data_IF_321412914869
#
_entry.id   IF_321412914869
#
_cell.length_a   1.000
_cell.length_b   1.000
_cell.length_c   1.000
_cell.angle_alpha   90.00
_cell.angle_beta   90.00
_cell.angle_gamma   90.00
#
_symmetry.space_group_name_H-M   'P 1'
#
loop_
_entity.id
_entity.type
_entity.pdbx_description
1 polymer ?
#
# COMPACT_ATOMS: atom_id res chain seq x y z
N UNK A 1 -28.93 20.76 -31.66
CA UNK A 1 -28.43 20.43 -31.89
C UNK A 1 -26.75 19.83 -31.59
N UNK A 2 -26.65 19.55 -30.49
CA UNK A 2 -24.88 19.54 -30.23
C UNK A 2 -24.41 18.49 -30.45
N UNK A 3 -23.47 18.46 -31.11
CA UNK A 3 -22.61 17.66 -31.85
C UNK A 3 -21.60 17.03 -30.60
N UNK A 4 -21.75 15.67 -30.18
CA UNK A 4 -20.66 14.83 -29.78
C UNK A 4 -19.84 14.96 -30.53
N UNK A 5 -18.43 15.66 -29.94
CA UNK A 5 -17.17 16.10 -30.26
C UNK A 5 -16.92 14.53 -29.84
N UNK A 6 -16.65 13.57 -30.41
CA UNK A 6 -15.78 12.26 -31.14
C UNK A 6 -13.85 12.68 -30.01
N UNK A 7 -14.02 13.08 -29.18
CA UNK A 7 -12.77 12.78 -28.25
C UNK A 7 -12.16 11.62 -29.03
N UNK A 8 -11.02 11.68 -29.67
CA UNK A 8 -9.87 10.64 -29.90
C UNK A 8 -9.63 9.72 -28.34
N UNK A 9 -10.30 8.54 -28.82
CA UNK A 9 -9.37 7.95 -27.63
C UNK A 9 -8.33 7.35 -27.81
N UNK A 10 -7.33 7.98 -27.31
CA UNK A 10 -5.64 7.65 -27.00
C UNK A 10 -5.92 6.58 -26.61
N UNK A 11 -5.49 5.45 -27.57
CA UNK A 11 -5.61 3.81 -26.90
C UNK A 11 -4.60 4.18 -26.02
N UNK A 12 -5.07 3.97 -24.50
CA UNK A 12 -4.52 3.82 -23.46
C UNK A 12 -3.92 2.61 -23.04
N UNK A 13 -2.18 2.71 -23.36
CA UNK A 13 -1.14 1.75 -23.02
C UNK A 13 -1.32 0.78 -21.11
N UNK A 14 -2.02 0.14 -21.25
CA UNK A 14 -2.21 -0.56 -20.17
C UNK A 14 -0.71 -0.42 -18.82
N UNK A 15 0.33 -0.63 -19.31
CA UNK A 15 1.67 0.33 -19.09
C UNK A 15 1.60 1.50 -18.06
N UNK A 16 1.39 2.33 -18.68
CA UNK A 16 0.59 3.74 -18.52
C UNK A 16 -0.40 4.36 -17.45
N UNK A 17 -1.11 3.55 -18.21
CA UNK A 17 -2.76 3.48 -16.85
C UNK A 17 -2.34 2.93 -15.64
N UNK A 18 -1.47 1.95 -15.25
CA UNK A 18 -1.17 1.29 -14.46
C UNK A 18 0.25 2.00 -13.56
N UNK A 19 0.93 2.56 -14.20
CA UNK A 19 2.16 3.73 -13.63
C UNK A 19 1.45 4.93 -13.39
N UNK A 20 -0.12 5.23 -13.52
CA UNK A 20 -0.93 6.64 -13.42
C UNK A 20 -1.60 6.03 -11.84
N UNK A 21 -2.29 4.59 -11.86
CA UNK A 21 -2.98 4.14 -10.66
C UNK A 21 -2.47 4.12 -9.72
N UNK A 22 -1.01 3.73 -9.87
CA UNK A 22 -0.36 3.14 -8.53
C UNK A 22 0.37 5.03 -8.14
N UNK A 23 0.13 5.67 -8.38
CA UNK A 23 0.76 7.02 -8.17
C UNK A 23 -0.70 7.81 -7.62
N UNK A 24 -1.93 7.89 -8.02
CA UNK A 24 -3.17 8.36 -7.55
C UNK A 24 -3.60 7.50 -7.04
N UNK A 25 -4.07 6.50 -7.05
CA UNK A 25 -5.17 5.37 -6.04
C UNK A 25 -4.59 5.47 -4.46
N UNK A 26 -3.34 5.77 -4.26
CA UNK A 26 -3.19 5.73 -2.77
C UNK A 26 -3.22 7.22 -2.21
N UNK A 27 -3.21 8.28 -3.61
CA UNK A 27 -3.97 9.43 -2.73
C UNK A 27 -5.56 9.58 -2.54
N UNK A 28 -6.27 9.14 -3.32
CA UNK A 28 -7.15 8.99 -3.35
C UNK A 28 -7.74 8.26 -1.99
N UNK A 29 -6.93 7.03 -1.15
CA UNK A 29 -7.24 6.48 -0.09
C UNK A 29 -6.98 7.54 0.98
N UNK A 30 -6.65 8.05 0.97
CA UNK A 30 -6.43 9.57 2.09
C UNK A 30 -7.52 10.03 2.48
N UNK A 31 -7.78 10.44 3.33
CA UNK A 31 -8.81 10.73 4.29
C UNK A 31 -9.42 12.15 3.58
N UNK A 32 -10.32 12.69 3.18
CA UNK A 32 -10.99 13.48 2.84
C UNK A 32 -10.43 13.85 1.62
N UNK A 33 -9.81 13.03 0.81
CA UNK A 33 -9.64 12.84 -0.69
C UNK A 33 -10.61 13.12 -1.83
N UNK A 34 -10.71 13.75 -3.21
CA UNK A 34 -11.87 14.05 -4.15
C UNK A 34 -11.12 14.24 -5.38
N UNK A 35 -11.38 13.07 -6.29
CA UNK A 35 -10.78 13.45 -8.00
C UNK A 35 -12.21 14.50 -8.41
N UNK A 36 -11.84 16.13 -8.89
CA UNK A 36 -12.59 16.57 -9.45
C UNK A 36 -12.51 16.68 -11.20
N UNK A 37 -13.11 16.67 -12.05
CA UNK A 37 -13.00 16.89 -13.32
C UNK A 37 -14.24 18.01 -13.44
N UNK A 38 -13.52 18.59 -14.22
CA UNK A 38 -14.44 19.52 -14.45
C UNK A 38 -14.70 19.63 -16.66
N UNK A 39 -16.09 19.53 -16.90
CA UNK A 39 -16.75 20.00 -18.04
C UNK A 39 -15.65 20.87 -18.96
N UNK A 40 -14.92 20.60 -19.95
CA UNK A 40 -14.34 20.76 -21.07
C UNK A 40 -13.08 21.14 -20.50
N UNK A 41 -12.40 20.58 -19.39
CA UNK A 41 -11.23 20.59 -18.94
C UNK A 41 -10.46 18.87 -19.52
N UNK A 42 -9.34 19.25 -19.97
CA UNK A 42 -8.38 18.04 -20.07
C UNK A 42 -7.81 17.67 -18.97
N UNK A 43 -8.25 17.96 -17.68
CA UNK A 43 -6.92 17.58 -16.61
C UNK A 43 -8.01 17.21 -15.48
N UNK A 44 -7.35 16.43 -14.87
CA UNK A 44 -8.13 15.59 -13.63
C UNK A 44 -7.80 15.94 -12.47
N UNK A 45 -7.85 16.54 -11.80
CA UNK A 45 -7.11 16.85 -10.10
C UNK A 45 -7.78 16.30 -8.49
N UNK A 46 -6.64 15.48 -8.27
CA UNK A 46 -7.24 15.03 -6.75
C UNK A 46 -6.93 16.19 -5.91
N UNK A 47 -8.22 16.46 -5.10
CA UNK A 47 -8.22 17.84 -4.34
C UNK A 47 -8.37 16.43 -3.12
N UNK A 48 -7.06 17.17 -1.67
CA UNK A 48 -7.71 16.23 -0.60
C UNK A 48 -7.96 17.51 0.49
N UNK A 49 -9.02 17.68 0.98
CA UNK A 49 -9.42 19.03 2.28
C UNK A 49 -8.80 18.44 3.25
N UNK A 50 -8.81 18.99 3.80
CA UNK A 50 -7.73 19.27 5.30
C UNK A 50 -8.65 18.85 7.04
N UNK A 51 -8.80 18.85 7.44
CA UNK A 51 -9.54 19.49 9.00
C UNK A 51 -10.16 20.42 9.08
N UNK A 52 -8.49 21.85 8.81
CA UNK A 52 -8.53 23.18 9.21
C UNK A 52 -8.99 23.68 7.75
N UNK A 53 -10.01 23.62 6.99
CA UNK A 53 -10.30 23.51 6.11
C UNK A 53 -9.78 24.33 4.98
N UNK A 54 -8.56 24.02 4.96
CA UNK A 54 -7.73 23.96 3.81
C UNK A 54 -7.89 23.07 2.95
N UNK A 55 -7.80 23.00 1.28
CA UNK A 55 -7.60 22.38 -0.13
C UNK A 55 -6.19 22.31 -0.13
N UNK A 56 -5.88 20.52 -0.70
CA UNK A 56 -4.14 20.84 -1.41
C UNK A 56 -4.52 19.98 -2.45
N UNK A 57 -4.06 20.48 -3.58
CA UNK A 57 -3.52 19.93 -5.08
C UNK A 57 -2.79 18.69 -4.72
N UNK A 58 -3.36 17.20 -4.40
CA UNK A 58 -2.55 16.08 -4.37
C UNK A 58 -1.72 16.02 -5.71
N UNK A 59 -2.33 15.66 -6.83
CA UNK A 59 -2.10 14.65 -7.55
C UNK A 59 -2.68 15.83 -9.13
N UNK A 60 -2.31 15.67 -10.70
CA UNK A 60 -2.99 16.26 -11.47
C UNK A 60 -2.56 14.99 -12.68
N UNK A 61 -3.83 14.55 -13.49
CA UNK A 61 -3.92 13.63 -14.08
C UNK A 61 -4.96 13.83 -15.65
N UNK A 62 -4.55 13.60 -16.88
CA UNK A 62 -5.40 13.77 -17.50
C UNK A 62 -6.94 12.96 -17.55
N UNK A 63 -7.95 13.88 -18.05
CA UNK A 63 -9.41 13.55 -18.21
C UNK A 63 -9.35 11.89 -18.62
N UNK A 64 -8.24 11.58 -19.83
CA UNK A 64 -8.60 10.41 -20.28
C UNK A 64 -8.29 9.49 -19.21
N UNK A 65 -7.16 9.65 -18.79
CA UNK A 65 -7.20 8.49 -17.39
C UNK A 65 -8.20 8.27 -16.30
N UNK A 66 -8.45 9.35 -16.11
CA UNK A 66 -9.84 9.40 -15.19
C UNK A 66 -11.22 8.77 -15.44
N UNK A 67 -11.17 9.03 -16.47
CA UNK A 67 -12.60 8.28 -17.53
C UNK A 67 -11.93 6.67 -17.23
N UNK A 68 -11.06 6.27 -18.02
CA UNK A 68 -10.59 4.65 -17.58
C UNK A 68 -10.54 4.21 -16.39
N UNK A 69 -9.94 4.92 -15.01
CA UNK A 69 -10.22 4.69 -14.09
C UNK A 69 -12.04 4.02 -13.42
N UNK A 70 -12.92 5.04 -14.16
CA UNK A 70 -14.50 4.92 -13.96
C UNK A 70 -15.11 4.02 -14.46
N UNK A 71 -14.54 3.29 -15.99
CA UNK A 71 -14.67 2.62 -16.78
C UNK A 71 -14.18 1.07 -15.82
N UNK A 72 -13.16 1.00 -15.40
CA UNK A 72 -12.06 -0.22 -14.50
C UNK A 72 -13.24 0.03 -13.59
N UNK A 73 -14.21 1.07 -12.81
CA UNK A 73 -14.65 0.63 -11.74
C UNK A 73 -13.82 1.12 -10.46
N UNK A 74 -12.84 1.17 -10.58
CA UNK A 74 -11.92 2.09 -9.58
C UNK A 74 -12.19 3.03 -8.61
N UNK A 75 -12.84 4.36 -9.57
CA UNK A 75 -13.29 5.25 -8.55
C UNK A 75 -15.02 5.39 -9.45
N UNK A 76 -15.75 6.05 -8.59
CA UNK A 76 -16.98 5.83 -8.80
C UNK A 76 -17.97 7.51 -8.76
N UNK A 77 -18.74 8.00 -9.44
CA UNK A 77 -19.00 9.28 -9.34
C UNK A 77 -19.92 9.94 -8.48
N UNK A 78 -19.66 10.36 -7.56
CA UNK A 78 -20.84 10.73 -6.26
C UNK A 78 -21.65 11.69 -6.59
N UNK A 79 -21.33 12.94 -7.34
CA UNK A 79 -21.86 14.76 -7.95
C UNK A 79 -21.58 14.28 -9.39
N UNK A 80 -22.62 14.95 -10.10
CA UNK A 80 -22.51 15.38 -11.67
C UNK A 80 -23.33 16.03 -11.79
N UNK A 81 -22.05 17.23 -11.84
CA UNK A 81 -22.81 18.65 -12.19
C UNK A 81 -21.20 19.48 -13.05
N UNK A 82 -21.34 20.53 -13.32
CA UNK A 82 -20.19 21.09 -14.19
C UNK A 82 -18.88 20.79 -13.64
N UNK A 83 -18.82 20.49 -12.48
CA UNK A 83 -17.87 19.49 -11.93
C UNK A 83 -18.01 18.54 -11.31
N UNK A 84 -17.63 17.11 -12.53
CA UNK A 84 -17.73 15.66 -11.49
C UNK A 84 -16.74 15.12 -10.26
N UNK A 85 -17.33 14.85 -9.43
CA UNK A 85 -16.99 14.26 -8.23
C UNK A 85 -16.37 13.46 -7.76
N UNK A 86 -15.02 12.29 -7.77
CA UNK A 86 -15.16 10.89 -8.17
C UNK A 86 -14.19 10.82 -6.61
N UNK A 87 -14.92 9.74 -5.77
CA UNK A 87 -14.60 8.84 -5.08
C UNK A 87 -13.98 7.22 -5.63
N UNK A 88 -12.97 7.33 -4.65
CA UNK A 88 -12.20 5.65 -4.92
C UNK A 88 -13.41 4.75 -4.39
N UNK A 89 -13.26 3.66 -4.80
CA UNK A 89 -14.16 2.21 -4.65
C UNK A 89 -13.17 1.00 -3.96
N UNK A 90 -14.34 0.52 -3.50
CA UNK A 90 -13.07 -0.66 -3.04
C UNK A 90 -12.85 -1.65 -4.03
N UNK A 91 -13.29 -1.71 -5.54
CA UNK A 91 -12.44 -2.39 -6.33
C UNK A 91 -10.73 -1.64 -6.34
N UNK A 92 -11.07 -0.54 -6.78
CA UNK A 92 -9.96 0.10 -6.94
C UNK A 92 -9.07 0.10 -5.78
N UNK A 93 -8.87 0.09 -4.21
CA UNK A 93 -8.59 -0.12 -3.21
C UNK A 93 -7.87 -1.37 -3.77
N UNK A 94 -8.65 -2.49 -4.24
CA UNK A 94 -7.71 -4.09 -4.20
C UNK A 94 -7.34 -3.71 -5.26
N UNK A 95 -7.89 -3.20 -6.64
CA UNK A 95 -6.39 -2.81 -7.66
C UNK A 95 -5.36 -2.72 -7.11
N UNK A 96 -5.35 -1.61 -6.17
CA UNK A 96 -3.84 -1.00 -5.87
C UNK A 96 -3.34 -1.97 -4.69
N UNK A 97 -3.71 -2.64 -4.03
CA UNK A 97 -2.76 -3.72 -3.24
C UNK A 97 -2.18 -4.44 -4.29
N UNK A 98 -3.07 -5.25 -5.60
CA UNK A 98 -2.90 -5.96 -6.28
C UNK A 98 -1.24 -5.24 -7.38
N UNK A 99 -1.28 -4.21 -6.93
CA UNK A 99 -0.24 -3.32 -8.24
C UNK A 99 1.07 -2.95 -7.51
N UNK A 100 0.39 -2.88 -5.87
CA UNK A 100 1.76 -2.87 -5.22
C UNK A 100 2.54 -3.90 -4.99
N UNK A 101 1.99 -5.32 -4.86
CA UNK A 101 2.16 -6.47 -4.75
C UNK A 101 3.28 -6.90 -5.54
N UNK A 102 2.67 -6.90 -7.20
CA UNK A 102 3.11 -7.56 -8.39
C UNK A 102 4.51 -5.98 -8.33
N UNK A 103 4.59 -4.92 -7.80
CA UNK A 103 5.94 -4.22 -7.80
C UNK A 103 6.77 -5.21 -7.12
N UNK A 104 6.52 -5.42 -5.56
CA UNK A 104 7.00 -5.64 -4.27
C UNK A 104 7.78 -7.23 -5.12
N UNK A 105 6.98 -8.34 -5.77
CA UNK A 105 7.54 -9.20 -6.51
C UNK A 105 8.37 -8.90 -7.54
N UNK A 106 8.18 -7.93 -8.22
CA UNK A 106 8.99 -7.54 -9.44
C UNK A 106 10.12 -6.92 -8.87
N UNK A 107 10.32 -5.88 -7.96
CA UNK A 107 11.77 -5.74 -7.12
C UNK A 107 12.77 -6.67 -6.22
N UNK A 108 11.86 -7.81 -5.34
CA UNK A 108 12.32 -8.79 -5.38
C UNK A 108 13.51 -9.99 -6.09
N UNK A 109 12.24 -10.27 -6.85
CA UNK A 109 13.11 -10.69 -8.05
C UNK A 109 14.45 -9.75 -9.02
N UNK A 110 14.27 -8.99 -8.91
CA UNK A 110 15.37 -8.35 -9.63
C UNK A 110 16.34 -7.61 -8.86
N UNK A 111 16.01 -8.07 -7.40
CA UNK A 111 17.20 -7.21 -6.44
C UNK A 111 18.36 -8.55 -5.97
N UNK A 112 18.60 -9.80 -6.01
CA UNK A 112 19.05 -10.70 -5.75
C UNK A 112 20.25 -10.59 -6.93
N UNK A 113 21.25 -9.90 -6.46
CA UNK A 113 22.54 -10.18 -7.35
C UNK A 113 23.44 -10.64 -6.61
N UNK A 114 23.43 -10.42 -4.97
CA UNK A 114 24.47 -10.85 -3.84
C UNK A 114 23.43 -12.32 -3.63
N UNK A 115 24.12 -13.40 -4.46
CA UNK A 115 23.60 -14.92 -3.08
C UNK A 115 23.14 -14.54 -1.87
N UNK A 116 22.59 -15.36 -1.69
CA UNK A 116 21.51 -15.53 -0.36
C UNK A 116 22.82 -16.91 0.47
N UNK A 117 23.91 -15.99 0.87
CA UNK A 117 24.78 -16.95 1.52
C UNK A 117 23.56 -17.38 2.95
N UNK A 118 23.82 -18.94 2.88
CA UNK A 118 22.90 -19.07 4.12
C UNK A 118 24.08 -19.32 5.32
N UNK A 119 23.65 -18.36 6.07
CA UNK A 119 24.21 -18.07 7.34
C UNK A 119 24.77 -19.31 8.16
N UNK A 120 25.45 -20.19 7.49
CA UNK A 120 26.06 -21.41 8.53
C UNK A 120 26.63 -20.73 9.42
N UNK A 121 26.13 -20.39 10.19
CA UNK A 121 26.44 -20.29 11.74
C UNK A 121 26.59 -21.45 12.33
N UNK A 122 27.67 -22.08 12.55
CA UNK A 122 28.98 -22.56 13.30
C UNK A 122 27.75 -23.64 14.22
N UNK A 123 27.00 -24.53 13.64
CA UNK A 123 26.84 -26.16 14.68
C UNK A 123 27.57 -25.77 15.37
N UNK A 124 28.00 -25.44 16.74
CA UNK A 124 28.70 -25.81 17.58
C UNK A 124 27.78 -27.23 18.30
N UNK A 125 28.64 -28.76 18.15
CA UNK A 125 28.30 -29.36 18.44
C UNK A 125 28.65 -29.89 19.80
N UNK A 126 27.57 -30.10 20.49
CA UNK A 126 27.52 -31.06 21.93
C UNK A 126 27.26 -32.41 21.04
N UNK A 127 28.23 -33.20 21.76
CA UNK A 127 28.94 -34.32 21.37
C UNK A 127 28.04 -35.03 21.83
N UNK A 128 27.83 -37.02 21.59
CA UNK A 128 27.47 -38.08 21.83
C UNK A 128 27.30 -38.17 23.63
N UNK A 129 26.47 -38.19 24.32
CA UNK A 129 26.05 -39.65 24.85
C UNK A 129 26.83 -40.42 25.91
N UNK A 130 26.78 -40.10 27.62
CA UNK A 130 26.45 -41.50 27.66
C UNK A 130 25.03 -41.63 28.49
N UNK A 131 24.11 -43.12 28.06
CA UNK A 131 22.95 -43.08 29.09
C UNK A 131 22.20 -43.12 30.01
N UNK A 132 21.13 -43.48 29.62
CA UNK A 132 20.78 -44.33 30.79
C UNK A 132 18.91 -43.79 30.96
N UNK A 133 18.26 -44.72 31.46
CA UNK A 133 16.54 -44.21 31.88
C UNK A 133 15.63 -43.92 30.77
N UNK A 134 14.51 -44.66 31.02
CA UNK A 134 13.34 -43.85 30.54
C UNK A 134 12.12 -43.01 31.34
N UNK A 135 11.15 -42.44 30.71
CA UNK A 135 10.08 -41.81 31.54
C UNK A 135 9.88 -40.30 31.05
N UNK A 136 9.04 -39.99 30.83
CA UNK A 136 7.63 -38.71 30.69
C UNK A 136 8.10 -37.60 29.63
N UNK A 137 6.99 -37.19 29.49
CA UNK A 137 6.83 -36.64 27.93
C UNK A 137 7.58 -35.02 27.89
N UNK A 138 7.86 -34.57 26.70
CA UNK A 138 8.52 -33.33 26.46
C UNK A 138 7.91 -32.05 26.89
N UNK A 139 7.82 -31.20 27.88
CA UNK A 139 7.43 -29.93 28.21
C UNK A 139 8.54 -28.86 27.35
N UNK A 140 7.43 -28.87 26.12
CA UNK A 140 7.83 -27.59 24.89
C UNK A 140 8.08 -26.39 26.18
N UNK A 141 8.79 -25.65 26.54
CA UNK A 141 8.80 -24.69 27.28
C UNK A 141 9.16 -23.44 25.90
N UNK A 142 8.15 -22.89 25.76
CA UNK A 142 7.89 -21.79 24.90
C UNK A 142 8.88 -20.90 24.59
N UNK A 143 8.99 -20.93 23.88
CA UNK A 143 9.51 -19.44 23.36
C UNK A 143 8.99 -18.33 23.60
N UNK A 144 8.72 -17.74 24.43
CA UNK A 144 8.02 -16.71 25.07
C UNK A 144 9.13 -15.44 24.14
N UNK A 145 8.70 -14.83 23.19
CA UNK A 145 8.83 -13.25 22.28
C UNK A 145 9.14 -12.75 23.74
N UNK A 146 10.38 -12.76 24.28
CA UNK A 146 10.84 -11.67 25.16
C UNK A 146 10.98 -10.12 24.68
N UNK A 147 9.39 -9.83 25.21
CA UNK A 147 9.34 -8.71 25.23
C UNK A 147 10.32 -7.40 25.40
N UNK A 148 10.22 -7.02 24.52
CA UNK A 148 11.57 -5.28 24.77
C UNK A 148 11.10 -4.89 25.79
N UNK A 149 10.12 -4.65 26.40
CA UNK A 149 9.24 -3.80 27.81
C UNK A 149 9.85 -4.29 29.30
N UNK A 150 9.95 -6.19 28.75
CA UNK A 150 10.17 -6.93 30.27
C UNK A 150 12.00 -6.24 30.18
N UNK A 151 12.96 -5.80 29.42
CA UNK A 151 14.02 -5.58 29.21
C UNK A 151 13.99 -4.10 30.23
N UNK A 152 12.92 -3.50 29.76
CA UNK A 152 12.79 -2.02 30.66
C UNK A 152 12.70 -1.89 31.61
N UNK A 153 11.45 -2.77 32.19
CA UNK A 153 10.81 -2.65 33.74
C UNK A 153 12.25 -3.14 34.72
N UNK A 154 13.17 -3.16 34.54
CA UNK A 154 14.30 -3.73 35.47
C UNK A 154 14.98 -2.31 35.83
N UNK A 155 14.25 -1.33 35.14
CA UNK A 155 15.83 0.04 35.21
C UNK A 155 14.90 1.23 35.86
N UNK A 156 13.25 0.69 36.61
CA UNK A 156 12.78 1.65 36.95
C UNK A 156 12.49 0.89 38.69
N UNK A 157 13.65 1.38 39.83
CA UNK A 157 14.41 1.59 40.65
C UNK A 157 13.02 2.14 41.92
N UNK A 158 13.17 1.05 43.05
CA UNK A 158 11.58 1.80 43.59
C UNK A 158 11.74 2.97 44.13
N UNK A 159 12.68 4.15 44.56
CA UNK A 159 12.50 5.01 44.39
C UNK A 159 12.37 6.30 42.91
N UNK A 160 11.78 6.18 42.89
CA UNK A 160 11.14 7.17 41.28
C UNK A 160 11.56 8.92 41.63
N UNK A 161 12.67 9.27 41.84
CA UNK A 161 13.31 10.87 41.52
C UNK A 161 13.99 10.56 40.25
N UNK A 162 12.83 11.69 39.08
CA UNK A 162 13.54 12.20 38.04
C UNK A 162 14.51 12.97 38.62
#
# INVERSE_FOLDING_TARGET
>A
MMTPSARTLKCQDDRTLRAHAIRVLPRLCETGAILAVADGMDQAIVVRSMPDGSSSKTAVLDTVFAQAFALKAWITCREQGRVSRYRITNAGRNALKDFLEQQDTALSCSGFAEAQVPFTGKQTGFETSPKTREGTPKRVRYAASESPLLGLARRRDRDGKQ
#
